data_IF_500572437092
#
_entry.id   IF_500572437092
#
_cell.length_a   1.000
_cell.length_b   1.000
_cell.length_c   1.000
_cell.angle_alpha   90.00
_cell.angle_beta   90.00
_cell.angle_gamma   90.00
#
_symmetry.space_group_name_H-M   'P 1'
#
loop_
_entity.id
_entity.type
_entity.pdbx_description
1 polymer ?
#
# COMPACT_ATOMS: atom_id res chain seq x y z
N UNK A 1 -10.67 0.15 -27.48
CA UNK A 1 -10.31 0.13 -26.44
C UNK A 1 -11.18 0.05 -25.15
N UNK A 2 -11.71 -0.72 -24.80
CA UNK A 2 -13.24 -0.67 -23.67
C UNK A 2 -12.18 -0.11 -22.33
N UNK A 3 -12.67 1.10 -22.24
CA UNK A 3 -12.58 1.09 -20.43
C UNK A 3 -13.84 0.31 -19.80
N UNK A 4 -13.32 -0.58 -18.84
CA UNK A 4 -13.89 -1.03 -17.95
C UNK A 4 -14.88 0.03 -17.00
N UNK A 5 -16.07 -0.67 -16.98
CA UNK A 5 -16.63 0.32 -16.07
C UNK A 5 -16.48 0.03 -14.50
N UNK A 6 -16.37 1.07 -13.46
CA UNK A 6 -15.94 0.67 -12.16
C UNK A 6 -16.38 0.22 -11.27
N UNK A 7 -17.98 -0.81 -11.88
CA UNK A 7 -18.29 -1.94 -11.03
C UNK A 7 -17.65 -3.32 -11.62
N UNK A 8 -16.75 -3.35 -12.31
CA UNK A 8 -16.28 -4.42 -12.70
C UNK A 8 -15.14 -4.33 -12.53
N UNK A 9 -14.23 -3.61 -12.31
CA UNK A 9 -12.62 -3.61 -11.25
C UNK A 9 -12.86 -3.82 -10.56
N UNK A 10 -13.87 -3.92 -9.33
CA UNK A 10 -14.08 -5.11 -8.10
C UNK A 10 -15.20 -5.81 -7.71
N UNK A 11 -15.43 -6.25 -9.56
CA UNK A 11 -15.97 -7.52 -9.37
C UNK A 11 -14.92 -8.58 -9.11
N UNK A 12 -15.34 -9.51 -8.09
CA UNK A 12 -14.48 -10.74 -7.84
C UNK A 12 -13.38 -10.58 -7.56
N UNK A 13 -12.79 -9.56 -6.77
CA UNK A 13 -11.54 -9.16 -6.44
C UNK A 13 -10.87 -9.37 -5.27
N UNK A 14 -10.36 -10.44 -5.25
CA UNK A 14 -9.56 -10.62 -3.87
C UNK A 14 -7.91 -9.33 -3.84
N UNK A 15 -7.78 -8.97 -2.20
CA UNK A 15 -6.72 -8.08 -2.03
C UNK A 15 -5.99 -8.74 -1.00
N UNK A 16 -4.45 -9.32 -1.34
CA UNK A 16 -3.57 -9.83 -0.59
C UNK A 16 -2.95 -8.59 0.23
N UNK A 17 -2.73 -8.85 1.60
CA UNK A 17 -2.31 -7.35 2.00
C UNK A 17 -0.49 -8.06 2.70
N UNK A 18 -0.15 -7.00 1.80
CA UNK A 18 1.34 -6.95 2.08
C UNK A 18 1.63 -6.44 3.61
N UNK A 19 0.77 -5.37 4.32
CA UNK A 19 1.34 -4.98 5.42
C UNK A 19 2.66 -4.54 5.72
N UNK A 20 3.27 -4.77 6.23
CA UNK A 20 4.91 -5.21 7.11
C UNK A 20 5.54 -5.96 7.12
N UNK A 21 5.13 -7.41 6.00
CA UNK A 21 4.94 -8.81 6.04
C UNK A 21 6.79 -8.98 4.88
N UNK A 22 7.04 -7.80 4.67
CA UNK A 22 8.13 -7.77 3.94
C UNK A 22 9.52 -7.13 4.74
N UNK A 23 9.39 -7.01 6.05
CA UNK A 23 10.40 -7.59 7.07
C UNK A 23 11.62 -6.42 7.13
N UNK A 24 11.21 -4.74 6.60
CA UNK A 24 11.93 -4.27 5.81
C UNK A 24 13.13 -5.02 4.66
N UNK A 25 12.73 -6.21 4.18
CA UNK A 25 13.11 -6.30 2.97
C UNK A 25 12.47 -6.15 1.84
N UNK A 26 12.96 -5.53 0.50
CA UNK A 26 12.54 -5.61 -0.77
C UNK A 26 12.36 -6.46 -1.53
N UNK A 27 13.51 -7.42 -1.46
CA UNK A 27 13.41 -8.50 -1.61
C UNK A 27 12.66 -9.76 -1.44
N UNK A 28 12.22 -9.59 0.24
CA UNK A 28 11.78 -10.51 0.37
C UNK A 28 10.12 -10.45 0.38
N UNK A 29 9.67 -8.99 0.21
CA UNK A 29 8.46 -8.42 -0.27
C UNK A 29 8.55 -8.79 -1.62
N UNK A 30 9.25 -9.22 -2.53
CA UNK A 30 9.25 -9.65 -4.03
C UNK A 30 9.23 -10.76 -4.10
N UNK A 31 9.73 -12.04 -2.82
CA UNK A 31 9.56 -12.83 -2.77
C UNK A 31 8.09 -13.82 -2.50
N UNK A 32 7.32 -12.37 -1.51
CA UNK A 32 5.88 -12.96 -0.99
C UNK A 32 5.05 -12.81 -2.42
N UNK A 33 5.21 -11.89 -2.60
CA UNK A 33 4.90 -11.38 -4.47
C UNK A 33 4.60 -12.52 -5.11
N UNK A 34 5.92 -13.14 -5.45
CA UNK A 34 6.07 -14.22 -6.24
C UNK A 34 5.09 -15.33 -5.96
N UNK A 35 5.27 -15.89 -4.50
CA UNK A 35 4.30 -16.74 -3.83
C UNK A 35 2.89 -16.59 -4.30
N UNK A 36 2.38 -15.36 -3.78
CA UNK A 36 0.81 -15.57 -4.31
C UNK A 36 0.95 -15.34 -5.50
N UNK A 37 1.41 -15.09 -6.55
CA UNK A 37 1.55 -15.68 -8.33
C UNK A 37 1.05 -16.60 -8.23
N UNK A 38 1.97 -17.55 -7.91
CA UNK A 38 1.76 -19.21 -8.12
C UNK A 38 0.75 -19.60 -7.11
N UNK A 39 0.15 -18.93 -6.15
CA UNK A 39 -1.04 -19.21 -5.48
C UNK A 39 -2.70 -18.83 -5.99
N UNK A 40 -2.58 -18.38 -7.23
CA UNK A 40 -3.46 -18.23 -8.00
C UNK A 40 -3.93 -18.48 -9.08
N UNK A 41 -2.87 -19.07 -9.85
CA UNK A 41 -2.81 -20.13 -11.05
C UNK A 41 -3.79 -20.81 -11.52
N UNK A 42 -4.58 -20.38 -12.74
CA UNK A 42 -5.77 -20.77 -12.48
C UNK A 42 -6.93 -20.82 -12.33
N UNK A 43 -7.10 -19.47 -10.98
CA UNK A 43 -7.96 -19.47 -10.50
C UNK A 43 -8.95 -18.25 -11.61
N UNK A 44 -10.33 -17.97 -11.76
CA UNK A 44 -11.31 -17.02 -12.57
C UNK A 44 -11.54 -15.71 -11.69
N UNK A 45 -10.37 -15.36 -10.96
CA UNK A 45 -10.30 -14.24 -10.15
C UNK A 45 -9.50 -13.04 -10.08
N UNK A 46 -10.15 -11.60 -9.84
CA UNK A 46 -8.76 -10.36 -9.92
C UNK A 46 -8.30 -10.14 -8.97
N UNK A 47 -7.02 -10.12 -9.02
CA UNK A 47 -6.31 -10.20 -7.61
C UNK A 47 -5.54 -8.89 -7.82
N UNK A 48 -5.58 -8.07 -6.45
CA UNK A 48 -4.60 -7.16 -5.77
C UNK A 48 -3.28 -7.93 -4.70
N UNK A 49 -2.07 -6.60 -4.66
CA UNK A 49 -1.25 -7.04 -3.76
C UNK A 49 -1.37 -5.55 -2.69
N UNK A 50 -2.14 -5.49 -1.83
CA UNK A 50 -1.81 -3.74 -1.12
C UNK A 50 -0.41 -3.86 0.09
N UNK A 51 0.02 -2.56 -0.07
CA UNK A 51 0.82 -2.06 0.41
C UNK A 51 0.35 -1.36 1.40
N UNK A 52 1.02 -0.65 2.26
CA UNK A 52 1.08 0.46 3.65
C UNK A 52 2.04 1.37 3.70
N UNK A 53 1.59 3.01 3.14
CA UNK A 53 2.72 3.88 2.80
C UNK A 53 2.68 5.00 4.36
N UNK A 54 3.38 5.08 5.10
CA UNK A 54 4.15 5.46 6.44
C UNK A 54 5.22 6.51 5.92
N UNK A 55 5.09 7.46 5.87
CA UNK A 55 6.07 8.47 6.07
C UNK A 55 6.36 8.52 7.13
N UNK A 56 7.29 7.47 7.86
CA UNK A 56 7.57 7.69 9.79
C UNK A 56 8.67 8.85 10.23
N UNK A 57 8.65 9.67 9.81
CA UNK A 57 9.52 10.88 10.15
C UNK A 57 8.36 12.20 10.29
N UNK A 58 7.04 11.76 9.96
CA UNK A 58 6.52 12.46 10.08
C UNK A 58 5.14 11.90 10.54
N UNK A 59 5.10 10.30 10.78
CA UNK A 59 4.12 10.04 11.57
C UNK A 59 4.36 9.29 12.63
N UNK A 60 5.78 9.12 13.69
CA UNK A 60 6.21 8.76 14.58
C UNK A 60 6.71 10.20 15.10
N UNK A 61 5.93 10.50 15.99
CA UNK A 61 6.18 11.88 17.03
C UNK A 61 7.46 11.31 17.97
N UNK A 62 8.31 12.83 17.53
CA UNK A 62 9.68 12.55 17.60
C UNK A 62 10.23 11.85 19.22
N UNK A 63 9.06 12.28 20.37
CA UNK A 63 9.22 11.46 21.90
C UNK A 63 9.09 10.17 21.69
N UNK A 64 8.46 9.39 20.53
CA UNK A 64 8.12 8.09 20.66
C UNK A 64 9.39 7.33 19.91
N UNK A 65 10.38 8.18 19.12
CA UNK A 65 11.36 7.29 17.83
C UNK A 65 12.05 6.31 18.98
N UNK A 66 12.56 6.45 19.80
CA UNK A 66 13.63 6.04 20.43
C UNK A 66 12.80 4.95 21.43
N UNK A 67 11.44 4.86 21.34
CA UNK A 67 10.89 3.92 22.51
C UNK A 67 10.52 2.87 21.57
N UNK A 68 11.44 1.60 22.48
CA UNK A 68 11.03 0.05 22.26
C UNK A 68 10.01 -0.45 22.60
N UNK A 69 9.21 0.35 23.90
CA UNK A 69 8.53 -0.61 24.57
C UNK A 69 7.04 -0.42 23.74
N UNK A 70 6.39 0.47 22.75
CA UNK A 70 5.51 0.61 21.79
C UNK A 70 5.42 -0.23 20.83
N UNK A 71 4.79 -1.48 21.02
CA UNK A 71 4.18 -2.75 20.18
C UNK A 71 4.33 -2.37 18.57
N UNK A 72 3.29 -1.07 18.35
CA UNK A 72 3.96 -0.31 16.95
C UNK A 72 4.86 0.24 16.37
N UNK A 73 5.08 0.93 17.36
CA UNK A 73 6.51 1.94 16.88
C UNK A 73 7.60 1.33 16.23
N UNK A 74 8.32 0.06 17.59
CA UNK A 74 8.69 -0.37 17.12
C UNK A 74 9.01 -1.49 15.80
N UNK A 75 7.67 -2.28 15.56
CA UNK A 75 7.43 -2.92 14.69
C UNK A 75 7.58 -2.09 13.29
N UNK A 76 6.84 -0.67 13.16
CA UNK A 76 6.96 0.14 11.81
C UNK A 76 8.61 1.06 11.82
N UNK A 77 9.58 1.08 12.50
CA UNK A 77 10.79 1.13 12.29
C UNK A 77 11.61 -0.13 12.37
N UNK A 78 11.46 -0.63 12.45
CA UNK A 78 12.01 -2.27 12.20
C UNK A 78 11.70 -2.56 10.72
N UNK A 79 10.69 -2.41 10.24
CA UNK A 79 10.64 -2.98 8.94
C UNK A 79 10.47 -1.80 8.13
N UNK A 80 11.19 -0.37 8.41
CA UNK A 80 10.94 0.79 7.85
C UNK A 80 11.44 0.20 5.80
N UNK A 81 10.69 0.63 5.11
CA UNK A 81 11.13 1.06 3.26
C UNK A 81 10.93 2.21 2.92
N UNK A 82 12.27 2.68 2.68
CA UNK A 82 11.82 4.09 1.89
C UNK A 82 11.05 3.97 0.47
N UNK A 83 10.74 5.58 0.50
CA UNK A 83 10.16 5.91 -0.78
C UNK A 83 10.28 4.96 -2.20
N UNK A 84 11.61 4.75 -2.67
CA UNK A 84 12.02 4.22 -3.76
C UNK A 84 11.92 2.29 -3.80
N UNK A 85 12.47 1.82 -2.60
CA UNK A 85 12.35 0.85 -2.10
C UNK A 85 10.79 0.33 -1.83
N UNK A 86 9.77 0.86 -1.70
CA UNK A 86 8.26 0.95 -1.85
C UNK A 86 7.69 1.06 -3.14
N UNK A 87 8.47 1.86 -3.74
CA UNK A 87 8.07 2.23 -5.47
C UNK A 87 8.41 0.83 -6.04
N UNK A 88 9.76 -0.08 -5.89
CA UNK A 88 9.98 -1.23 -6.20
C UNK A 88 9.45 -2.25 -5.90
N UNK A 89 8.31 -2.43 -4.85
CA UNK A 89 7.59 -3.23 -4.26
C UNK A 89 6.50 -3.22 -5.21
N UNK A 90 5.81 -1.59 -5.60
CA UNK A 90 4.51 -1.41 -6.46
C UNK A 90 5.28 -2.07 -7.72
N UNK A 91 6.05 -1.71 -8.29
CA UNK A 91 6.21 -2.26 -9.73
C UNK A 91 6.66 -3.78 -9.67
N UNK A 92 6.56 -4.51 -8.45
CA UNK A 92 6.94 -6.18 -8.91
C UNK A 92 5.64 -6.70 -8.73
N UNK A 93 4.98 -5.70 -7.93
CA UNK A 93 3.21 -6.22 -8.12
C UNK A 93 2.82 -6.28 -9.11
N UNK A 94 2.75 -5.10 -10.44
CA UNK A 94 2.64 -4.90 -11.33
C UNK A 94 2.87 -5.72 -12.42
N UNK A 95 4.04 -6.11 -12.23
CA UNK A 95 5.17 -6.98 -12.97
C UNK A 95 4.48 -8.34 -12.97
N UNK A 96 4.19 -8.95 -11.65
CA UNK A 96 3.46 -10.03 -11.37
C UNK A 96 1.60 -10.32 -11.96
N UNK A 97 1.60 -8.78 -12.21
CA UNK A 97 0.33 -8.99 -13.01
C UNK A 97 -0.99 -8.95 -12.00
N UNK A 98 -0.88 -8.26 -10.70
CA UNK A 98 -1.60 -7.79 -10.02
C UNK A 98 -1.76 -6.23 -10.15
N UNK A 99 -3.01 -6.39 -9.25
CA UNK A 99 -3.51 -4.80 -9.12
C UNK A 99 -2.53 -4.17 -8.00
N UNK A 100 -1.71 -3.15 -7.88
CA UNK A 100 -1.38 -2.70 -6.71
C UNK A 100 -2.01 -1.52 -6.29
N UNK A 101 -2.49 -1.76 -4.99
CA UNK A 101 -3.37 -0.57 -4.14
C UNK A 101 -2.41 -0.54 -3.12
N UNK A 102 -2.67 0.97 -2.40
CA UNK A 102 -2.12 1.53 -1.16
C UNK A 102 -3.15 1.58 -0.28
N UNK A 103 -2.87 1.39 0.73
CA UNK A 103 -3.21 2.47 2.10
C UNK A 103 -1.85 3.78 2.55
N UNK A 104 -2.40 5.02 2.48
CA UNK A 104 -1.56 6.09 3.32
C UNK A 104 -2.23 6.07 4.51
N UNK A 105 -1.27 6.51 5.28
CA UNK A 105 -1.30 7.04 6.98
C UNK A 105 -1.10 8.31 7.04
N UNK A 106 -0.56 9.14 6.32
CA UNK A 106 -0.12 10.84 6.46
C UNK A 106 -0.72 11.54 4.82
N UNK A 107 -0.41 12.88 5.31
CA UNK A 107 -0.56 13.19 3.61
C UNK A 107 0.50 13.34 2.86
N UNK A 108 1.40 13.44 3.20
CA UNK A 108 2.89 12.81 2.61
C UNK A 108 3.16 11.60 1.74
N UNK A 109 2.44 10.50 2.35
CA UNK A 109 2.45 9.24 1.70
C UNK A 109 1.21 9.23 0.77
N UNK A 110 0.08 9.99 0.65
CA UNK A 110 -0.49 10.61 -0.57
C UNK A 110 -0.08 11.41 -1.50
N UNK A 111 1.42 11.68 -1.87
CA UNK A 111 2.17 12.24 -2.79
C UNK A 111 2.81 11.51 -3.07
N UNK A 112 3.56 10.42 -2.40
CA UNK A 112 4.07 9.79 -2.75
C UNK A 112 3.14 8.49 -3.67
N UNK A 113 2.27 7.77 -3.00
CA UNK A 113 1.29 7.63 -3.97
C UNK A 113 0.89 7.79 -5.19
N UNK A 114 0.45 9.58 -5.55
CA UNK A 114 0.16 9.71 -6.57
C UNK A 114 1.17 9.98 -7.74
N UNK A 115 2.92 9.81 -6.76
CA UNK A 115 3.82 9.79 -7.66
C UNK A 115 4.03 8.31 -8.17
N UNK A 116 3.96 7.44 -7.87
CA UNK A 116 4.29 6.29 -8.09
C UNK A 116 2.81 5.64 -8.93
N UNK A 117 1.97 6.40 -8.75
CA UNK A 117 0.77 6.44 -9.77
C UNK A 117 -0.18 4.98 -9.57
N UNK A 118 -0.43 4.88 -8.01
CA UNK A 118 -1.49 4.28 -7.90
C UNK A 118 -2.89 4.50 -7.86
N UNK A 119 -3.83 3.58 -8.62
CA UNK A 119 -4.71 3.77 -9.29
C UNK A 119 -6.12 3.85 -8.05
N UNK A 120 -5.63 2.71 -6.65
CA UNK A 120 -6.72 2.70 -5.97
C UNK A 120 -5.67 2.82 -4.58
N UNK A 121 -7.15 3.55 -3.81
CA UNK A 121 -6.60 3.41 -2.27
C UNK A 121 -7.68 2.89 -1.45
N UNK A 122 -7.33 2.82 0.20
CA UNK A 122 -7.34 1.77 0.67
C UNK A 122 -7.61 2.79 2.23
N UNK A 123 -8.76 3.56 2.79
CA UNK A 123 -8.76 4.15 4.11
C UNK A 123 -8.49 3.05 5.16
N UNK A 124 -7.64 3.05 5.91
CA UNK A 124 -7.83 2.35 7.09
C UNK A 124 -8.84 2.46 7.84
N UNK A 125 -9.47 1.34 9.00
CA UNK A 125 -10.27 1.51 9.83
C UNK A 125 -9.91 2.81 10.67
N UNK A 126 -8.50 2.99 11.18
CA UNK A 126 -8.17 4.20 12.27
C UNK A 126 -8.07 5.60 11.87
N UNK A 127 -7.92 5.57 10.20
CA UNK A 127 -7.78 6.80 9.34
C UNK A 127 -9.63 7.37 8.63
N UNK A 128 -10.63 6.36 9.44
CA UNK A 128 -12.28 6.83 8.68
C UNK A 128 -12.15 7.61 9.11
N UNK A 129 -12.06 8.50 10.21
CA UNK A 129 -12.30 9.71 11.29
C UNK A 129 -11.16 10.58 10.84
N UNK A 130 -10.21 10.50 10.15
CA UNK A 130 -9.14 11.28 9.97
C UNK A 130 -9.23 12.47 8.94
N UNK A 131 -9.77 13.28 8.91
CA UNK A 131 -10.25 13.92 8.22
C UNK A 131 -9.26 15.33 7.84
N UNK A 132 -7.95 15.51 7.85
CA UNK A 132 -7.01 16.15 7.28
C UNK A 132 -6.96 15.35 6.05
N UNK A 133 -6.55 13.67 6.55
CA UNK A 133 -6.37 12.69 5.84
C UNK A 133 -7.22 12.62 5.00
N UNK A 134 -8.36 12.15 4.95
CA UNK A 134 -9.00 12.93 4.19
C UNK A 134 -9.44 13.33 2.84
N UNK A 135 -9.45 14.42 3.73
CA UNK A 135 -9.33 15.47 2.82
C UNK A 135 -8.41 15.88 1.95
N UNK A 136 -6.85 15.70 1.90
CA UNK A 136 -6.00 15.08 1.54
C UNK A 136 -5.87 14.48 0.06
N UNK A 137 -6.81 12.85 0.86
CA UNK A 137 -7.06 12.04 -0.34
C UNK A 137 -8.11 12.22 -1.54
N UNK A 138 -9.19 13.11 -1.03
CA UNK A 138 -10.41 13.36 -1.84
C UNK A 138 -9.41 14.84 -2.87
N UNK A 139 -8.95 15.51 -2.33
CA UNK A 139 -7.61 16.78 -3.32
C UNK A 139 -7.16 15.49 -4.25
N UNK A 140 -6.97 14.47 -4.72
CA UNK A 140 -5.61 13.48 -5.38
C UNK A 140 -6.63 13.51 -7.15
N UNK A 141 -6.09 14.26 -7.94
CA UNK A 141 -6.46 14.13 -9.29
C UNK A 141 -6.59 12.56 -9.19
N UNK A 142 -8.12 12.41 -10.14
CA UNK A 142 -8.30 10.65 -10.77
C UNK A 142 -8.89 10.98 -11.65
N UNK A 143 -8.48 11.10 -12.96
CA UNK A 143 -8.96 10.87 -14.29
C UNK A 143 -10.52 9.78 -14.48
N UNK A 144 -11.62 10.70 -14.28
CA UNK A 144 -13.47 10.18 -13.65
C UNK A 144 -13.48 9.33 -15.21
#
# INVERSE_FOLDING_TARGET
MINPQPSDLFSDLFVFEMANNHEGSVEHGREIIRQFKTSVVGMPFRFAVKLQYRHLDTFIHPAYRDRQDTKYVKRFLDTELNEDQLHQLKDAIAEAGFIPICTPFAEDSVDWIERHGFQILKIASCSLTDWPLLERIGATERDA
#
